data_IF_077391096583
#
_entry.id   IF_077391096583
#
_cell.length_a   1.000
_cell.length_b   1.000
_cell.length_c   1.000
_cell.angle_alpha   90.00
_cell.angle_beta   90.00
_cell.angle_gamma   90.00
#
_symmetry.space_group_name_H-M   'P 1'
#
loop_
_entity.id
_entity.type
_entity.pdbx_description
1 polymer ?
#
# COMPACT_ATOMS: atom_id res chain seq x y z
N UNK A 1 46.50 -5.13 -8.40
CA UNK A 1 46.81 -3.79 -7.60
C UNK A 1 45.41 -2.69 -7.96
N UNK A 2 44.34 -3.32 -6.98
CA UNK A 2 42.80 -3.28 -6.83
C UNK A 2 42.98 -2.25 -5.67
N UNK A 3 42.47 -0.78 -5.54
CA UNK A 3 42.46 -0.50 -4.39
C UNK A 3 40.82 0.24 -4.05
N UNK A 4 40.87 -0.72 -3.29
CA UNK A 4 38.96 -0.87 -2.79
C UNK A 4 38.71 0.38 -2.00
N UNK A 5 38.09 1.23 -2.48
CA UNK A 5 37.25 2.37 -1.98
C UNK A 5 36.67 2.44 -1.06
N UNK A 6 37.59 2.58 0.04
CA UNK A 6 36.30 1.91 1.91
C UNK A 6 35.04 3.09 1.58
N UNK A 7 33.44 1.94 1.86
CA UNK A 7 32.36 3.23 1.97
C UNK A 7 32.12 2.91 3.16
N UNK A 8 32.52 3.92 4.23
CA UNK A 8 32.13 3.50 5.75
C UNK A 8 30.87 3.79 6.02
N UNK A 9 29.88 2.70 6.17
CA UNK A 9 28.35 3.06 6.38
C UNK A 9 28.02 3.16 7.71
N UNK A 10 27.48 4.12 8.57
CA UNK A 10 27.17 4.67 8.97
C UNK A 10 25.99 4.48 9.72
N UNK A 11 25.86 3.01 10.56
CA UNK A 11 24.59 2.21 10.79
C UNK A 11 23.89 3.14 11.92
N UNK A 12 22.86 4.12 11.99
CA UNK A 12 22.11 5.00 12.85
C UNK A 12 20.56 3.88 12.86
N UNK A 13 20.54 2.87 14.25
CA UNK A 13 19.18 2.16 13.62
C UNK A 13 18.74 1.99 15.00
N UNK A 14 17.66 2.89 15.74
CA UNK A 14 17.15 2.87 16.62
C UNK A 14 16.21 1.97 16.73
N UNK A 15 15.98 0.94 17.94
CA UNK A 15 14.43 0.22 17.69
C UNK A 15 13.23 0.95 17.72
N UNK A 16 12.04 0.40 17.06
CA UNK A 16 10.97 1.34 17.41
C UNK A 16 10.00 -0.25 17.60
N UNK A 17 10.40 -0.71 19.10
CA UNK A 17 9.06 -1.27 19.53
C UNK A 17 7.92 -0.73 20.52
N UNK A 18 7.27 0.08 19.93
CA UNK A 18 5.77 0.35 20.70
C UNK A 18 4.93 -0.49 20.71
N UNK A 19 4.51 -1.18 22.14
CA UNK A 19 4.21 -1.98 22.91
C UNK A 19 4.14 -3.87 23.08
N UNK A 20 3.72 -3.89 24.41
CA UNK A 20 4.37 -5.14 25.09
C UNK A 20 5.96 -4.56 25.08
N UNK A 21 6.37 -4.99 26.77
CA UNK A 21 7.53 -4.64 27.49
C UNK A 21 8.91 -5.46 26.36
N UNK A 22 9.67 -4.57 25.68
CA UNK A 22 10.04 -5.02 24.67
C UNK A 22 11.41 -6.70 25.24
N UNK A 23 11.31 -6.75 26.32
CA UNK A 23 12.14 -7.81 26.99
C UNK A 23 11.71 -9.32 27.24
N UNK A 24 10.14 -9.15 27.49
CA UNK A 24 9.39 -10.23 27.42
C UNK A 24 9.03 -11.02 26.12
N UNK A 25 8.71 -10.18 25.26
CA UNK A 25 8.41 -10.29 23.96
C UNK A 25 10.46 -10.63 23.20
N UNK A 26 11.16 -10.43 23.29
CA UNK A 26 12.28 -11.12 23.10
C UNK A 26 13.06 -12.12 23.64
N UNK A 27 12.83 -12.16 24.95
CA UNK A 27 13.02 -13.66 25.85
C UNK A 27 12.34 -14.72 25.42
N UNK A 28 11.15 -14.75 24.97
CA UNK A 28 9.74 -15.92 24.24
C UNK A 28 10.83 -16.16 22.73
N UNK A 29 10.72 -14.93 21.70
CA UNK A 29 11.39 -15.17 21.06
C UNK A 29 12.91 -16.02 21.06
N UNK A 30 13.61 -15.51 21.53
CA UNK A 30 14.84 -16.43 21.97
C UNK A 30 14.59 -17.59 22.06
N UNK A 31 13.77 -18.25 23.71
CA UNK A 31 13.38 -19.84 23.99
C UNK A 31 12.83 -20.27 22.63
N UNK A 32 11.88 -20.13 21.57
CA UNK A 32 11.55 -20.68 20.74
C UNK A 32 12.27 -20.54 19.71
N UNK A 33 13.09 -19.51 18.92
CA UNK A 33 14.32 -20.18 18.44
C UNK A 33 15.58 -20.96 18.61
N UNK A 34 15.36 -21.00 20.09
CA UNK A 34 16.83 -21.48 20.68
C UNK A 34 17.82 -21.06 20.95
N UNK A 35 17.75 -19.71 20.50
CA UNK A 35 19.12 -18.30 20.29
C UNK A 35 19.91 -19.06 21.61
N UNK A 36 21.09 -18.85 21.11
CA UNK A 36 22.23 -18.61 22.13
C UNK A 36 22.93 -17.37 22.43
N UNK A 37 22.45 -16.27 21.08
CA UNK A 37 23.19 -15.19 21.67
C UNK A 37 21.99 -14.10 20.85
N UNK A 38 22.28 -13.09 21.92
CA UNK A 38 21.53 -11.67 21.42
C UNK A 38 22.17 -10.13 20.86
N UNK A 39 22.12 -9.89 20.05
CA UNK A 39 23.49 -8.47 19.65
C UNK A 39 22.10 -7.86 20.15
N UNK A 40 23.06 -6.89 21.13
CA UNK A 40 21.91 -4.89 21.78
C UNK A 40 23.26 -4.02 20.82
N UNK A 41 22.62 -3.22 21.51
CA UNK A 41 23.03 -1.75 21.07
C UNK A 41 23.49 -0.75 22.34
N UNK A 42 23.85 0.03 22.70
CA UNK A 42 23.72 1.21 23.45
C UNK A 42 22.38 1.94 23.95
N UNK A 43 21.38 2.03 22.44
CA UNK A 43 20.65 2.57 22.78
C UNK A 43 19.17 1.53 22.96
N UNK A 44 19.70 -0.30 23.43
CA UNK A 44 18.77 -0.98 24.46
C UNK A 44 19.17 -0.74 25.88
N UNK A 45 17.61 -0.57 26.25
CA UNK A 45 17.76 -0.67 27.61
C UNK A 45 18.17 -0.94 28.24
N UNK A 46 19.12 -0.54 29.41
CA UNK A 46 19.96 -1.60 30.67
C UNK A 46 19.31 -2.56 31.23
N UNK A 47 18.16 -1.84 31.78
CA UNK A 47 16.88 -2.77 32.44
C UNK A 47 16.36 -3.63 31.38
N UNK A 48 15.87 -3.32 29.86
CA UNK A 48 16.02 -4.98 29.34
C UNK A 48 16.94 -5.58 28.90
N UNK A 49 17.93 -5.41 28.56
CA UNK A 49 19.42 -6.15 28.88
C UNK A 49 19.80 -7.16 30.13
N UNK A 50 19.23 -6.38 30.96
CA UNK A 50 19.29 -6.96 32.00
C UNK A 50 18.25 -8.07 32.55
N UNK A 51 17.05 -7.60 32.37
CA UNK A 51 16.05 -8.77 32.16
C UNK A 51 15.76 -9.91 31.69
N UNK A 52 16.79 -9.67 30.23
CA UNK A 52 17.34 -10.80 29.36
C UNK A 52 17.99 -11.90 30.04
N UNK A 53 19.19 -11.06 30.65
CA UNK A 53 20.33 -12.28 31.68
C UNK A 53 19.44 -13.31 32.53
N UNK A 54 18.51 -12.16 32.97
CA UNK A 54 18.02 -13.00 34.42
C UNK A 54 16.65 -13.78 33.60
N UNK A 55 16.04 -13.36 32.91
CA UNK A 55 15.20 -14.75 32.08
C UNK A 55 15.71 -15.62 31.09
N UNK A 56 17.07 -15.69 30.44
CA UNK A 56 17.79 -16.69 29.93
C UNK A 56 19.59 -16.84 30.40
N UNK A 57 19.35 -17.49 31.83
CA UNK A 57 20.73 -17.09 31.83
C UNK A 57 22.03 -17.77 31.26
N UNK A 58 21.68 -18.66 29.70
CA UNK A 58 22.45 -19.20 29.15
C UNK A 58 22.70 -18.42 27.77
N UNK A 59 22.04 -17.65 27.35
CA UNK A 59 21.67 -16.51 26.24
C UNK A 59 22.66 -15.72 26.61
N UNK A 60 24.03 -15.44 25.86
CA UNK A 60 24.94 -14.51 25.56
C UNK A 60 24.55 -13.17 25.04
N UNK A 61 24.15 -11.72 25.61
CA UNK A 61 23.69 -11.11 25.47
C UNK A 61 24.91 -10.16 24.97
N UNK A 62 25.23 -9.70 23.63
CA UNK A 62 26.63 -9.40 23.00
C UNK A 62 26.16 -7.54 23.02
N UNK A 63 27.36 -6.51 22.97
CA UNK A 63 27.22 -5.36 22.90
C UNK A 63 27.63 -5.25 21.13
N UNK A 64 27.18 -4.71 20.41
CA UNK A 64 27.17 -4.39 18.65
C UNK A 64 26.89 -2.79 18.52
N UNK A 65 26.99 -1.98 20.03
CA UNK A 65 27.35 -0.63 19.60
C UNK A 65 28.50 -0.20 18.38
N UNK A 66 28.11 1.03 18.20
CA UNK A 66 29.19 1.30 16.46
C UNK A 66 30.52 1.64 17.10
N UNK A 67 31.39 2.30 18.48
CA UNK A 67 31.66 2.27 19.09
C UNK A 67 33.00 1.35 19.00
N UNK A 68 32.20 -0.36 19.65
CA UNK A 68 32.58 -1.27 19.10
C UNK A 68 32.96 -1.85 17.75
N UNK A 69 32.23 -1.31 16.87
CA UNK A 69 32.25 -1.83 15.38
C UNK A 69 33.54 -1.02 14.63
N UNK A 70 33.22 -0.06 15.39
CA UNK A 70 34.37 1.01 14.29
C UNK A 70 35.94 0.49 14.39
N UNK A 71 36.14 -0.77 15.71
CA UNK A 71 37.57 -1.28 15.95
C UNK A 71 37.59 -2.15 15.49
N UNK A 72 36.87 -2.96 14.83
CA UNK A 72 36.63 -4.21 14.49
C UNK A 72 37.57 -4.24 12.99
N UNK A 73 38.46 -4.86 12.91
CA UNK A 73 38.97 -5.04 11.73
C UNK A 73 38.25 -6.29 10.45
N UNK A 74 38.02 -6.23 9.52
CA UNK A 74 37.39 -6.80 8.80
C UNK A 74 37.98 -8.63 8.98
N UNK A 75 36.96 -9.83 9.25
CA UNK A 75 37.34 -10.80 8.96
C UNK A 75 37.53 -11.29 7.86
N UNK A 76 38.65 -12.01 7.69
CA UNK A 76 39.42 -12.99 6.89
C UNK A 76 38.47 -13.76 5.89
N UNK A 77 37.91 -14.22 4.90
CA UNK A 77 37.21 -14.65 4.26
C UNK A 77 37.21 -16.38 4.69
N UNK A 78 38.37 -17.02 5.25
CA UNK A 78 38.39 -18.09 5.69
C UNK A 78 38.08 -18.39 6.45
N UNK A 79 37.29 -17.33 7.64
CA UNK A 79 37.00 -17.66 8.97
C UNK A 79 35.54 -17.79 8.74
N UNK A 80 34.68 -17.90 7.37
CA UNK A 80 33.50 -17.70 7.24
C UNK A 80 33.28 -19.20 6.98
N UNK A 81 32.28 -19.54 7.52
CA UNK A 81 31.59 -20.92 7.74
C UNK A 81 31.21 -21.50 6.08
N UNK A 82 31.59 -22.57 5.76
CA UNK A 82 30.93 -22.73 4.32
C UNK A 82 29.79 -22.29 4.38
N UNK A 83 29.15 -21.80 2.86
CA UNK A 83 27.78 -21.93 2.73
C UNK A 83 26.53 -22.74 3.03
N UNK A 84 25.49 -22.09 3.79
CA UNK A 84 24.16 -22.71 4.41
C UNK A 84 24.03 -23.39 2.86
N UNK A 85 22.86 -24.80 2.57
CA UNK A 85 22.36 -25.77 1.29
C UNK A 85 20.92 -24.24 1.73
N UNK A 86 20.08 -24.74 0.43
CA UNK A 86 19.10 -23.59 0.42
C UNK A 86 18.14 -24.17 0.76
N UNK A 87 18.11 -25.49 1.42
CA UNK A 87 16.89 -26.20 2.57
C UNK A 87 17.70 -25.45 3.66
N UNK A 88 18.34 -24.87 4.44
CA UNK A 88 18.52 -24.51 5.50
C UNK A 88 17.98 -23.22 6.17
N UNK A 89 16.83 -23.18 7.31
CA UNK A 89 16.85 -22.28 7.78
C UNK A 89 17.80 -20.85 7.50
N UNK A 90 17.47 -19.68 7.33
CA UNK A 90 18.38 -18.47 7.31
C UNK A 90 18.27 -17.44 8.53
N UNK A 91 16.42 -17.41 8.46
CA UNK A 91 16.17 -16.25 8.99
C UNK A 91 14.98 -17.32 9.64
N UNK A 92 14.48 -16.16 10.91
CA UNK A 92 12.65 -16.38 11.25
C UNK A 92 12.12 -14.94 11.73
N UNK A 93 11.56 -14.75 11.04
CA UNK A 93 10.57 -13.90 10.64
C UNK A 93 9.12 -13.90 11.64
N UNK A 94 8.88 -12.88 12.78
CA UNK A 94 7.48 -13.25 13.67
C UNK A 94 6.53 -12.44 13.32
N UNK A 95 5.34 -13.22 13.03
CA UNK A 95 4.36 -12.57 12.16
C UNK A 95 3.18 -12.35 13.73
N UNK A 96 1.93 -11.50 13.69
CA UNK A 96 1.40 -10.83 14.81
C UNK A 96 0.35 -12.12 14.78
N UNK A 97 -0.09 -12.81 14.31
CA UNK A 97 -0.41 -13.76 14.12
C UNK A 97 -2.23 -13.74 14.46
N UNK A 98 -2.89 -13.84 13.40
CA UNK A 98 -4.22 -13.46 14.09
C UNK A 98 -5.20 -14.47 14.99
N UNK A 99 -4.17 -15.28 15.95
CA UNK A 99 -4.75 -16.25 16.74
C UNK A 99 -4.21 -16.31 17.67
N UNK A 100 -3.38 -15.32 17.99
CA UNK A 100 -2.58 -15.56 19.83
C UNK A 100 -1.44 -15.00 19.46
N UNK A 101 -0.58 -15.59 20.29
CA UNK A 101 1.04 -15.51 20.47
C UNK A 101 1.53 -15.68 18.99
N UNK A 102 2.37 -15.00 18.64
CA UNK A 102 3.65 -15.00 17.67
C UNK A 102 3.62 -15.95 16.99
N UNK A 103 3.85 -15.99 16.03
CA UNK A 103 4.23 -17.09 15.30
C UNK A 103 5.84 -16.58 14.46
N UNK A 104 6.35 -17.82 14.48
CA UNK A 104 8.24 -17.78 13.73
C UNK A 104 7.62 -18.36 12.58
N UNK A 105 8.05 -17.79 11.85
CA UNK A 105 7.92 -17.78 10.06
C UNK A 105 9.33 -18.20 9.92
N UNK A 106 9.90 -19.38 9.58
CA UNK A 106 11.37 -19.52 8.75
C UNK A 106 11.67 -19.60 7.61
N UNK A 107 12.30 -18.67 7.06
CA UNK A 107 12.65 -18.60 5.62
C UNK A 107 14.44 -18.92 5.53
N UNK A 108 14.07 -19.80 4.08
CA UNK A 108 15.47 -20.81 3.92
C UNK A 108 15.86 -20.20 3.07
N UNK A 109 17.48 -20.54 2.78
CA UNK A 109 18.19 -19.54 1.81
C UNK A 109 17.70 -19.85 0.35
N UNK A 110 16.86 -21.22 -0.30
CA UNK A 110 16.04 -20.79 -1.33
C UNK A 110 14.88 -19.79 -0.87
N UNK A 111 14.02 -19.62 -0.36
CA UNK A 111 13.87 -18.11 -0.20
C UNK A 111 14.06 -17.29 -0.23
N UNK A 112 15.27 -17.15 -0.16
CA UNK A 112 16.08 -15.58 -0.92
C UNK A 112 16.72 -15.78 -1.82
N UNK A 113 17.08 -17.05 -2.62
CA UNK A 113 17.55 -16.86 -4.07
C UNK A 113 15.81 -16.75 -4.53
N UNK A 114 14.98 -16.85 -4.45
CA UNK A 114 13.70 -16.61 -5.14
C UNK A 114 13.52 -15.10 -5.32
N UNK A 115 13.84 -14.53 -3.98
CA UNK A 115 12.98 -13.00 -3.54
C UNK A 115 14.09 -12.09 -4.31
N UNK A 116 15.63 -12.59 -4.60
CA UNK A 116 16.68 -11.63 -5.39
C UNK A 116 15.95 -11.77 -6.87
N UNK A 117 15.45 -13.25 -7.57
CA UNK A 117 15.51 -13.06 -8.87
C UNK A 117 13.67 -11.94 -9.16
N UNK A 118 12.99 -12.35 -8.02
CA UNK A 118 12.08 -11.23 -8.22
C UNK A 118 12.56 -9.97 -8.19
N UNK A 119 13.13 -9.55 -7.42
CA UNK A 119 13.89 -8.18 -7.13
C UNK A 119 14.53 -7.50 -8.67
N UNK A 120 15.55 -8.90 -9.27
CA UNK A 120 16.17 -8.43 -10.40
C UNK A 120 15.57 -8.33 -11.61
N UNK A 121 14.51 -9.18 -11.85
CA UNK A 121 13.39 -9.19 -12.59
C UNK A 121 12.29 -8.07 -12.76
N UNK A 122 11.89 -7.55 -11.21
CA UNK A 122 11.25 -6.22 -11.46
C UNK A 122 11.55 -5.28 -11.35
N UNK A 123 12.95 -4.78 -10.65
CA UNK A 123 13.71 -3.91 -10.34
C UNK A 123 14.02 -3.77 -11.61
N UNK A 124 15.12 -4.46 -12.06
CA UNK A 124 15.94 -4.37 -13.47
C UNK A 124 16.63 -3.43 -13.48
N UNK A 125 17.75 -3.33 -12.64
CA UNK A 125 18.87 -2.54 -12.82
C UNK A 125 19.31 -3.34 -14.66
N UNK A 126 19.49 -2.23 -15.45
CA UNK A 126 19.85 -2.62 -16.82
C UNK A 126 21.23 -3.07 -16.98
N UNK A 127 22.30 -3.00 -15.71
CA UNK A 127 23.28 -3.69 -15.59
C UNK A 127 23.86 -4.31 -14.40
N UNK A 128 24.16 -5.66 -14.46
CA UNK A 128 24.57 -6.09 -12.91
C UNK A 128 25.06 -5.13 -11.63
N UNK A 129 25.90 -4.07 -12.58
CA UNK A 129 26.54 -3.29 -11.67
C UNK A 129 26.09 -2.35 -11.06
N UNK A 130 24.79 -1.75 -11.78
CA UNK A 130 24.09 -0.67 -11.99
C UNK A 130 23.66 -0.01 -10.47
N UNK A 131 24.32 1.23 -10.02
CA UNK A 131 23.97 1.48 -8.73
C UNK A 131 22.43 1.50 -8.61
N UNK A 132 22.41 0.73 -6.66
CA UNK A 132 21.26 0.87 -6.45
C UNK A 132 21.06 1.24 -5.26
N UNK A 133 20.02 2.62 -5.05
CA UNK A 133 19.56 3.23 -4.10
C UNK A 133 18.34 2.64 -2.93
N UNK A 134 18.09 1.82 -1.67
CA UNK A 134 17.48 1.78 -1.19
C UNK A 134 17.12 2.81 -0.13
N UNK A 135 16.15 2.98 0.13
CA UNK A 135 15.43 4.12 1.33
C UNK A 135 14.68 3.15 1.74
N UNK A 136 14.86 2.85 3.06
CA UNK A 136 13.69 2.29 3.58
C UNK A 136 13.24 2.41 5.14
N UNK A 137 12.07 2.80 4.82
CA UNK A 137 11.14 3.29 6.34
C UNK A 137 10.50 2.36 7.55
N UNK A 138 10.39 0.62 6.49
CA UNK A 138 9.77 -0.14 7.20
C UNK A 138 10.96 -0.69 8.26
N UNK A 139 10.18 -1.13 9.39
CA UNK A 139 11.43 -1.68 10.64
C UNK A 139 11.73 -3.17 9.66
N UNK A 140 13.55 -3.59 10.51
CA UNK A 140 13.97 -4.29 9.82
C UNK A 140 13.37 -5.92 9.95
N UNK A 141 11.94 -5.77 11.18
CA UNK A 141 11.63 -7.23 11.68
C UNK A 141 10.28 -7.55 10.41
N UNK A 142 10.36 -6.98 9.84
CA UNK A 142 9.36 -6.42 8.24
C UNK A 142 9.73 -7.55 7.30
N UNK A 143 9.18 -8.60 6.88
CA UNK A 143 9.63 -9.19 5.83
C UNK A 143 9.66 -8.01 4.26
N UNK A 144 9.03 -7.89 4.23
CA UNK A 144 9.93 -6.84 2.95
C UNK A 144 11.31 -5.70 2.92
N UNK A 145 10.87 -5.35 4.32
CA UNK A 145 12.08 -4.29 4.76
C UNK A 145 13.05 -5.65 4.09
N UNK A 146 13.36 -6.67 5.22
CA UNK A 146 14.25 -7.70 5.37
C UNK A 146 14.80 -8.10 4.05
N UNK A 147 14.02 -8.63 3.47
CA UNK A 147 14.30 -9.31 2.07
C UNK A 147 15.13 -7.87 0.81
N UNK A 148 14.32 -6.82 1.00
CA UNK A 148 15.10 -5.65 0.10
C UNK A 148 16.46 -5.36 0.55
N UNK A 149 16.87 -5.10 1.82
CA UNK A 149 17.83 -5.14 2.84
C UNK A 149 18.87 -6.09 2.29
N UNK A 150 18.65 -6.67 2.52
CA UNK A 150 19.29 -8.01 2.39
C UNK A 150 20.26 -8.64 0.95
N UNK A 151 19.34 -8.23 -0.25
CA UNK A 151 19.56 -7.72 -1.37
C UNK A 151 20.83 -6.90 -1.79
N UNK A 152 19.90 -5.84 -0.96
CA UNK A 152 20.77 -4.88 -1.56
C UNK A 152 22.08 -4.93 -0.89
N UNK A 153 22.50 -5.42 0.41
CA UNK A 153 23.82 -5.13 1.02
C UNK A 153 24.98 -6.36 0.89
N UNK A 154 23.94 -7.27 -0.51
CA UNK A 154 25.22 -8.18 -1.19
C UNK A 154 25.26 -7.37 -3.09
N UNK A 155 24.88 -6.35 -3.05
CA UNK A 155 25.16 -5.84 -4.30
C UNK A 155 26.39 -4.70 -4.10
N UNK A 156 27.04 -5.08 -4.84
CA UNK A 156 28.64 -3.99 -4.59
C UNK A 156 27.88 -2.50 -5.53
N UNK A 157 28.20 -1.38 -4.76
CA UNK A 157 28.31 0.04 -4.90
C UNK A 157 26.56 0.30 -4.39
N UNK A 158 25.86 -0.89 -3.69
CA UNK A 158 24.68 -0.34 -3.25
C UNK A 158 24.51 0.61 -2.36
N UNK A 159 23.38 1.90 -2.28
CA UNK A 159 23.26 2.45 -0.84
C UNK A 159 22.12 2.22 -0.38
N UNK A 160 22.11 1.90 0.82
CA UNK A 160 21.10 1.59 1.96
C UNK A 160 20.89 3.51 2.72
N UNK A 161 19.50 4.03 2.65
CA UNK A 161 19.19 4.67 3.41
C UNK A 161 18.62 4.26 4.41
N UNK A 162 18.66 3.53 5.80
CA UNK A 162 17.45 3.71 6.56
C UNK A 162 16.71 4.24 7.29
N UNK A 163 16.00 4.77 7.56
CA UNK A 163 14.73 5.30 8.49
C UNK A 163 14.30 4.72 9.61
N UNK A 164 14.46 5.34 10.99
CA UNK A 164 14.06 4.54 11.90
C UNK A 164 12.30 4.36 11.92
N UNK A 165 12.19 6.28 11.77
CA UNK A 165 10.54 6.18 11.68
C UNK A 165 9.89 6.98 10.29
N UNK A 166 8.77 6.67 10.05
CA UNK A 166 8.35 7.55 8.90
C UNK A 166 8.32 8.81 9.13
N UNK A 167 9.23 10.01 9.29
CA UNK A 167 8.86 11.30 9.55
C UNK A 167 8.81 12.03 8.10
N UNK A 168 8.59 13.70 8.30
CA UNK A 168 8.96 14.11 7.01
C UNK A 168 10.22 14.47 6.14
N UNK A 169 10.90 14.59 6.90
CA UNK A 169 12.68 14.24 6.59
C UNK A 169 12.72 13.20 5.69
N UNK A 170 11.90 11.94 5.76
CA UNK A 170 12.00 10.94 4.48
C UNK A 170 11.91 11.38 3.19
N UNK A 171 11.31 12.66 2.91
CA UNK A 171 11.65 13.22 1.31
C UNK A 171 12.49 13.54 1.14
N UNK A 172 13.33 14.22 1.79
CA UNK A 172 13.93 15.27 1.71
C UNK A 172 15.45 14.13 1.65
N UNK A 173 15.16 12.64 2.37
CA UNK A 173 16.33 12.12 2.11
C UNK A 173 15.92 11.52 0.79
N UNK A 174 14.81 11.27 0.17
CA UNK A 174 14.91 10.81 -0.94
C UNK A 174 15.28 11.60 -2.12
N UNK A 175 14.65 12.64 -1.90
CA UNK A 175 15.09 13.28 -2.78
C UNK A 175 16.79 13.71 -3.13
N UNK A 176 17.63 13.87 -1.81
CA UNK A 176 19.30 13.45 -2.01
C UNK A 176 19.77 12.74 -2.42
N UNK A 177 19.16 11.04 -2.13
CA UNK A 177 19.76 9.86 -2.76
C UNK A 177 19.21 10.04 -4.05
N UNK A 178 18.30 10.56 -4.84
CA UNK A 178 18.18 10.68 -6.05
C UNK A 178 19.19 11.40 -7.00
N UNK A 179 19.17 12.44 -5.99
CA UNK A 179 20.21 14.00 -6.85
C UNK A 179 21.43 13.33 -6.37
N UNK A 180 22.37 12.52 -5.48
CA UNK A 180 23.37 12.29 -5.26
C UNK A 180 24.17 11.43 -6.14
N UNK A 181 23.33 10.71 -7.24
CA UNK A 181 23.90 9.92 -8.22
C UNK A 181 24.41 10.74 -9.54
N UNK A 182 24.00 12.31 -9.75
CA UNK A 182 24.15 13.43 -10.55
C UNK A 182 25.78 13.90 -9.98
N UNK A 183 26.42 14.11 -8.66
CA UNK A 183 27.11 14.64 -7.97
C UNK A 183 28.39 13.98 -7.28
N UNK A 184 28.75 12.69 -7.61
CA UNK A 184 30.07 12.17 -7.31
C UNK A 184 31.44 11.95 -7.85
N UNK A 185 31.19 13.48 -7.96
CA UNK A 185 32.39 14.02 -8.28
C UNK A 185 32.48 15.22 -7.58
N UNK A 186 33.29 14.51 -6.57
CA UNK A 186 34.33 15.86 -5.40
C UNK A 186 33.12 16.50 -4.00
N UNK A 187 32.66 16.05 -2.98
CA UNK A 187 31.97 16.81 -1.77
C UNK A 187 32.68 16.67 -1.11
N UNK A 188 34.12 16.74 -0.92
CA UNK A 188 34.45 17.70 0.94
C UNK A 188 33.75 18.76 1.06
N UNK A 189 33.31 18.87 2.36
CA UNK A 189 32.75 20.60 2.37
C UNK A 189 31.27 21.13 2.36
N UNK A 190 30.88 21.75 3.43
CA UNK A 190 30.00 21.94 3.66
C UNK A 190 29.76 23.34 3.15
N UNK A 191 28.35 24.02 3.04
CA UNK A 191 28.15 25.62 3.31
C UNK A 191 26.81 25.61 2.31
N UNK A 192 25.85 26.63 2.92
CA UNK A 192 24.98 27.48 2.15
C UNK A 192 25.33 28.37 1.21
N UNK A 193 23.94 28.35 0.02
CA UNK A 193 23.80 29.70 -0.62
C UNK A 193 23.24 29.56 -1.86
N UNK A 194 22.11 29.66 -2.03
CA UNK A 194 20.89 30.11 -3.48
C UNK A 194 21.33 29.36 -4.48
N UNK A 195 21.31 27.54 -4.34
CA UNK A 195 20.74 27.44 -5.50
C UNK A 195 19.80 26.98 -6.18
N UNK A 196 19.16 26.78 -7.09
CA UNK A 196 17.74 26.19 -7.77
C UNK A 196 17.37 26.03 -6.83
N UNK A 197 15.92 25.88 -6.65
CA UNK A 197 15.51 25.05 -5.54
C UNK A 197 15.25 23.49 -6.47
N UNK A 198 15.63 22.66 -5.42
CA UNK A 198 15.39 21.20 -5.55
C UNK A 198 14.00 21.04 -6.14
N UNK A 199 14.30 20.20 -7.00
CA UNK A 199 12.75 19.29 -7.33
C UNK A 199 11.88 19.34 -6.14
N UNK A 200 11.83 18.41 -4.83
CA UNK A 200 11.60 18.66 -3.44
C UNK A 200 11.30 20.08 -2.81
N UNK A 201 12.28 20.64 -3.19
CA UNK A 201 11.65 22.50 -2.56
C UNK A 201 10.36 22.65 -3.59
N UNK A 202 10.60 22.82 -4.85
CA UNK A 202 9.62 22.87 -5.51
C UNK A 202 8.01 22.18 -5.77
N UNK A 203 8.43 20.90 -5.15
CA UNK A 203 6.93 19.92 -4.67
C UNK A 203 6.21 20.18 -3.35
N UNK A 204 7.29 20.76 -2.16
CA UNK A 204 7.08 20.75 -0.95
C UNK A 204 6.91 22.61 -0.50
N UNK A 205 6.65 23.21 -1.26
CA UNK A 205 6.07 25.25 -1.44
C UNK A 205 5.36 25.39 -2.50
N UNK A 206 3.97 25.48 -1.60
CA UNK A 206 2.79 25.60 -2.19
C UNK A 206 3.06 26.68 -3.63
N UNK A 207 3.76 27.96 -3.18
CA UNK A 207 4.58 28.97 -4.39
C UNK A 207 4.69 27.88 -5.53
N UNK A 208 5.72 27.62 -5.23
CA UNK A 208 6.62 26.81 -6.07
C UNK A 208 6.12 25.69 -7.18
N UNK A 209 5.08 24.94 -6.86
CA UNK A 209 4.35 24.17 -6.98
C UNK A 209 3.39 25.05 -8.02
N UNK A 210 2.51 25.88 -8.02
CA UNK A 210 1.63 26.63 -8.20
C UNK A 210 2.35 27.19 -9.81
N UNK A 211 3.67 27.60 -9.33
CA UNK A 211 4.06 28.18 -10.60
C UNK A 211 4.80 27.12 -11.31
N UNK A 212 5.08 25.92 -10.99
CA UNK A 212 5.69 24.87 -12.02
C UNK A 212 4.22 24.61 -12.35
N UNK A 213 3.41 24.34 -11.83
CA UNK A 213 2.34 24.31 -12.93
C UNK A 213 1.43 25.06 -13.47
N UNK A 214 1.79 26.06 -13.44
CA UNK A 214 1.53 28.00 -14.19
C UNK A 214 2.08 27.58 -15.42
N UNK A 215 3.85 27.22 -15.27
CA UNK A 215 4.43 27.49 -16.60
C UNK A 215 4.52 25.94 -17.50
N UNK A 216 4.17 25.09 -16.54
CA UNK A 216 3.48 23.53 -17.52
C UNK A 216 2.12 24.15 -17.95
N UNK A 217 1.15 24.97 -17.87
CA UNK A 217 -0.29 25.19 -18.87
C UNK A 217 0.63 26.14 -19.36
N UNK A 218 1.26 27.43 -19.35
CA UNK A 218 1.68 28.55 -20.31
C UNK A 218 2.57 27.36 -21.49
N UNK A 219 3.59 26.63 -21.18
CA UNK A 219 4.05 26.20 -22.19
C UNK A 219 3.17 25.10 -22.98
N UNK A 220 1.98 24.38 -22.54
CA UNK A 220 0.95 23.32 -23.59
C UNK A 220 0.65 24.40 -24.35
N UNK A 221 0.24 25.53 -23.64
CA UNK A 221 -0.57 26.44 -24.83
C UNK A 221 0.22 26.95 -25.90
N UNK A 222 1.60 27.27 -25.27
CA UNK A 222 2.74 27.74 -26.45
C UNK A 222 2.70 26.68 -27.35
N UNK A 223 2.64 25.18 -27.19
CA UNK A 223 2.99 24.14 -28.33
C UNK A 223 1.80 23.90 -28.47
N UNK A 224 0.81 24.17 -28.07
CA UNK A 224 -0.56 24.04 -28.56
C UNK A 224 -0.81 25.01 -29.59
N UNK A 225 -0.40 26.00 -29.53
CA UNK A 225 -0.22 27.94 -30.62
C UNK A 225 0.80 27.33 -31.71
N UNK A 226 2.06 26.51 -31.25
CA UNK A 226 2.83 26.42 -32.13
C UNK A 226 2.59 24.99 -32.91
N UNK A 227 1.60 23.94 -32.52
CA UNK A 227 1.17 22.96 -33.45
C UNK A 227 0.29 23.44 -34.68
N UNK A 228 -0.54 24.29 -34.57
CA UNK A 228 -2.02 25.06 -35.49
C UNK A 228 -0.66 25.94 -36.38
N UNK A 229 0.40 26.35 -36.46
CA UNK A 229 0.85 27.84 -36.58
C UNK A 229 1.35 27.62 -38.00
N UNK A 230 1.45 28.30 -39.38
CA UNK A 230 1.58 27.50 -40.56
C UNK A 230 3.43 27.55 -40.88
N UNK A 231 3.85 28.68 -39.87
CA UNK A 231 5.34 28.76 -40.02
C UNK A 231 6.36 28.93 -38.87
N UNK A 232 7.20 28.36 -38.83
CA UNK A 232 8.38 29.11 -38.01
C UNK A 232 9.52 30.00 -38.35
N UNK A 233 8.79 30.50 -39.31
CA UNK A 233 9.96 31.93 -39.81
C UNK A 233 9.74 33.41 -38.90
N UNK A 234 10.99 33.66 -38.49
CA UNK A 234 11.03 34.92 -37.63
C UNK A 234 11.69 34.78 -36.12
N UNK A 235 11.17 33.19 -35.75
CA UNK A 235 11.31 32.54 -34.35
C UNK A 235 13.38 32.75 -34.18
N UNK A 236 13.27 32.08 -32.65
CA UNK A 236 14.97 31.93 -32.48
C UNK A 236 15.44 29.94 -33.35
N UNK A 237 16.21 30.40 -33.43
CA UNK A 237 16.82 28.77 -33.92
C UNK A 237 16.50 27.75 -32.94
N UNK A 238 16.00 27.95 -31.74
CA UNK A 238 15.80 26.90 -30.36
C UNK A 238 14.33 26.56 -30.81
N UNK A 239 13.47 27.64 -31.20
CA UNK A 239 12.14 27.44 -31.05
C UNK A 239 11.23 26.80 -32.62
N UNK A 240 12.34 27.01 -33.98
CA UNK A 240 12.37 26.60 -35.22
C UNK A 240 11.68 24.74 -35.33
N UNK A 241 10.78 24.36 -34.30
CA UNK A 241 11.02 22.91 -34.31
C UNK A 241 9.87 22.45 -35.21
N UNK A 242 10.30 21.49 -35.81
CA UNK A 242 9.39 20.55 -36.12
C UNK A 242 7.25 20.33 -35.74
N UNK A 243 7.04 19.83 -36.80
CA UNK A 243 5.93 19.23 -35.87
C UNK A 243 5.14 18.11 -35.39
N UNK A 244 6.49 17.38 -34.99
CA UNK A 244 6.51 15.97 -34.90
C UNK A 244 7.46 16.22 -33.42
N UNK A 245 8.33 16.80 -33.67
CA UNK A 245 8.69 17.17 -32.10
C UNK A 245 7.85 18.57 -31.40
N UNK A 246 6.70 19.01 -32.21
CA UNK A 246 5.92 20.07 -31.15
C UNK A 246 5.03 18.92 -30.49
N UNK A 247 4.07 18.17 -31.11
CA UNK A 247 3.66 17.14 -30.59
C UNK A 247 4.30 15.97 -29.20
N UNK A 248 5.40 15.52 -29.86
CA UNK A 248 5.96 14.89 -28.95
C UNK A 248 6.49 15.63 -27.37
N UNK A 249 7.04 16.96 -27.41
CA UNK A 249 7.07 17.74 -26.64
C UNK A 249 5.27 18.16 -26.09
N UNK A 250 4.72 18.61 -26.49
CA UNK A 250 3.15 18.80 -25.70
C UNK A 250 2.76 17.64 -25.01
N UNK A 251 3.15 16.40 -25.59
CA UNK A 251 2.47 15.32 -25.26
C UNK A 251 3.18 14.63 -23.61
N UNK A 252 4.43 15.09 -23.59
CA UNK A 252 5.08 15.21 -22.50
C UNK A 252 4.65 16.07 -21.57
N UNK A 253 4.38 17.61 -21.75
CA UNK A 253 3.83 17.90 -21.01
C UNK A 253 2.10 18.01 -20.45
N UNK A 254 1.33 17.42 -21.33
CA UNK A 254 0.22 16.93 -20.83
C UNK A 254 0.22 15.75 -20.09
N UNK A 255 1.16 14.50 -20.23
CA UNK A 255 1.61 13.51 -19.27
C UNK A 255 2.29 14.48 -17.63
N UNK A 256 3.12 14.97 -17.70
CA UNK A 256 3.42 15.31 -16.67
C UNK A 256 2.14 16.42 -15.83
N UNK A 257 1.52 17.21 -16.35
CA UNK A 257 0.32 17.97 -16.02
C UNK A 257 -1.25 17.06 -15.39
N UNK A 258 -0.99 15.95 -16.10
CA UNK A 258 -1.90 14.79 -15.88
C UNK A 258 -1.54 14.09 -14.49
N UNK A 259 -0.12 13.84 -14.20
CA UNK A 259 0.14 13.13 -13.35
C UNK A 259 0.06 14.15 -12.23
N UNK A 260 0.36 15.49 -12.24
CA UNK A 260 1.15 16.25 -10.79
C UNK A 260 -0.88 16.50 -10.39
N UNK A 261 -1.73 16.79 -11.71
CA UNK A 261 -3.45 17.34 -11.46
C UNK A 261 -3.88 16.37 -10.81
N UNK A 262 -3.41 15.20 -10.71
CA UNK A 262 -4.04 13.55 -10.88
C UNK A 262 -4.76 13.84 -9.22
N UNK A 263 -5.42 12.87 -9.47
CA UNK A 263 -6.49 12.72 -7.50
C UNK A 263 -5.45 12.27 -6.46
N UNK A 264 -4.13 11.44 -6.94
CA UNK A 264 -3.92 10.41 -6.39
C UNK A 264 -2.66 11.22 -6.06
N UNK A 265 -1.82 12.17 -6.62
CA UNK A 265 -1.02 13.41 -6.40
C UNK A 265 -1.20 13.87 -5.40
N UNK A 266 -2.50 14.76 -5.81
CA UNK A 266 -3.13 16.08 -5.35
C UNK A 266 -3.77 15.11 -3.68
N UNK A 267 -3.99 14.44 -3.39
CA UNK A 267 -3.66 13.42 -2.37
C UNK A 267 -2.74 13.63 -1.32
N UNK A 268 -1.52 13.05 -1.89
CA UNK A 268 -0.30 12.76 -1.26
C UNK A 268 0.73 14.23 -0.91
N UNK A 269 -0.25 15.76 -2.01
CA UNK A 269 0.74 16.60 -1.27
C UNK A 269 0.15 17.61 -0.16
N UNK A 270 -1.44 17.18 -0.30
CA UNK A 270 -2.48 17.48 0.97
C UNK A 270 -2.30 16.53 2.23
N UNK A 271 -1.27 15.40 2.31
CA UNK A 271 -1.12 14.77 3.50
C UNK A 271 -0.40 15.40 4.61
N UNK A 272 0.33 16.35 4.28
CA UNK A 272 1.02 16.89 5.10
C UNK A 272 0.07 18.20 5.97
N UNK A 273 -1.21 18.37 5.31
CA UNK A 273 -1.96 19.37 6.03
C UNK A 273 -3.29 18.86 6.68
N UNK A 274 -2.89 19.68 8.17
CA UNK A 274 -4.07 18.52 9.39
C UNK A 274 -5.51 18.82 9.03
N UNK A 275 -5.81 20.21 8.19
CA UNK A 275 -6.93 20.19 7.91
C UNK A 275 -7.96 19.37 6.94
N UNK A 276 -7.10 18.75 5.74
CA UNK A 276 -7.33 17.85 4.89
C UNK A 276 -7.41 16.71 5.00
N UNK A 277 -6.91 16.27 6.49
CA UNK A 277 -7.09 14.99 6.89
C UNK A 277 -8.23 14.89 7.58
N UNK A 278 -8.27 15.66 8.03
CA UNK A 278 -9.72 16.16 9.37
C UNK A 278 -10.82 15.96 8.81
N UNK A 279 -11.04 16.60 7.13
CA UNK A 279 -12.17 16.57 6.04
C UNK A 279 -12.18 14.72 5.64
N UNK A 280 -11.13 14.51 4.92
CA UNK A 280 -11.37 13.36 4.48
C UNK A 280 -11.18 11.80 5.70
N UNK A 281 -11.38 12.53 6.88
CA UNK A 281 -11.89 11.31 7.72
C UNK A 281 -13.54 11.83 8.17
N UNK A 282 -13.49 13.23 8.22
CA UNK A 282 -15.26 13.82 8.41
C UNK A 282 -16.18 12.82 6.87
N UNK A 283 -15.68 12.81 6.15
CA UNK A 283 -16.28 12.34 4.77
C UNK A 283 -15.97 10.79 4.70
N UNK A 284 -15.39 9.73 5.56
CA UNK A 284 -15.13 8.47 5.54
C UNK A 284 -16.24 8.17 6.61
N UNK A 285 -16.29 8.53 7.39
CA UNK A 285 -17.54 8.62 8.72
C UNK A 285 -18.52 8.92 8.40
N UNK A 286 -19.23 9.89 7.48
CA UNK A 286 -20.15 9.91 6.56
C UNK A 286 -20.66 9.06 5.80
N UNK A 287 -19.69 8.08 5.26
CA UNK A 287 -20.06 7.62 4.10
C UNK A 287 -20.10 5.76 4.77
N UNK A 288 -19.60 6.23 5.74
CA UNK A 288 -19.83 4.81 6.64
C UNK A 288 -20.97 4.63 7.74
N UNK A 289 -21.41 5.74 7.99
CA UNK A 289 -22.62 5.77 8.49
C UNK A 289 -24.07 5.92 7.44
N UNK A 290 -23.66 6.22 5.93
CA UNK A 290 -24.64 5.56 4.76
C UNK A 290 -24.75 4.36 4.81
N UNK A 291 -23.54 3.69 4.44
CA UNK A 291 -23.52 2.42 4.32
C UNK A 291 -23.89 1.94 5.49
N UNK A 292 -24.02 1.80 7.25
CA UNK A 292 -24.68 1.36 7.49
C UNK A 292 -25.92 1.35 7.72
N UNK A 293 -26.59 2.25 7.19
CA UNK A 293 -28.13 3.01 7.02
C UNK A 293 -28.80 2.07 5.93
N UNK A 294 -27.99 1.95 5.10
CA UNK A 294 -28.59 1.31 3.98
C UNK A 294 -28.16 0.13 4.01
N UNK A 295 -27.45 -0.54 4.76
CA UNK A 295 -27.43 -1.92 5.61
C UNK A 295 -28.49 -2.56 6.60
N UNK A 296 -29.01 -1.48 7.14
CA UNK A 296 -30.18 -1.57 8.41
C UNK A 296 -31.26 -1.57 7.19
N UNK A 297 -31.22 -0.46 6.39
CA UNK A 297 -32.77 -0.88 5.19
C UNK A 297 -33.16 -2.03 4.61
N UNK A 298 -31.85 -2.60 3.96
CA UNK A 298 -31.81 -3.97 3.05
C UNK A 298 -31.93 -4.72 4.46
N UNK A 299 -32.11 -5.15 5.31
CA UNK A 299 -32.07 -6.00 6.34
C UNK A 299 -33.84 -6.04 6.81
N UNK A 300 -34.45 -4.34 7.06
CA UNK A 300 -35.59 -4.04 6.89
C UNK A 300 -36.64 -4.92 6.04
N UNK A 301 -36.13 -4.49 4.96
CA UNK A 301 -36.94 -4.81 3.56
C UNK A 301 -37.26 -6.58 3.33
N UNK A 302 -35.88 -7.18 3.50
CA UNK A 302 -36.13 -8.86 3.75
C UNK A 302 -36.97 -9.30 4.78
N UNK A 303 -37.05 -8.38 6.25
CA UNK A 303 -37.29 -9.15 7.32
C UNK A 303 -39.48 -8.72 6.36
N UNK A 304 -39.28 -7.79 6.06
CA UNK A 304 -41.10 -7.19 5.22
C UNK A 304 -41.22 -8.58 4.36
N UNK A 305 -40.29 -8.57 2.98
CA UNK A 305 -40.67 -9.31 2.27
C UNK A 305 -40.89 -11.19 2.43
N UNK A 306 -40.10 -11.71 4.13
CA UNK A 306 -40.33 -13.01 4.19
C UNK A 306 -41.99 -13.26 5.09
N UNK A 307 -42.29 -11.78 6.08
CA UNK A 307 -43.69 -11.14 6.30
C UNK A 307 -44.59 -11.64 5.29
N UNK A 308 -44.62 -10.87 4.31
CA UNK A 308 -45.82 -10.54 3.14
C UNK A 308 -45.75 -12.23 2.54
N UNK A 309 -44.53 -12.77 2.29
CA UNK A 309 -44.69 -14.13 2.08
C UNK A 309 -45.36 -15.11 2.37
N UNK A 310 -45.26 -15.10 4.11
CA UNK A 310 -46.13 -16.07 4.63
C UNK A 310 -47.20 -15.52 4.78
N UNK A 311 -47.73 -14.36 4.87
CA UNK A 311 -49.23 -14.00 4.45
C UNK A 311 -49.79 -13.83 3.46
N UNK A 312 -49.34 -14.40 1.97
CA UNK A 312 -49.85 -14.40 1.14
C UNK A 312 -50.31 -16.32 1.10
N UNK A 313 -49.06 -16.99 1.85
CA UNK A 313 -48.67 -18.24 2.05
C UNK A 313 -50.37 -18.96 2.59
N UNK A 314 -50.94 -17.98 3.85
CA UNK A 314 -51.82 -18.63 4.69
C UNK A 314 -53.06 -17.77 3.69
N UNK A 315 -52.89 -16.55 3.21
CA UNK A 315 -54.53 -16.12 3.00
C UNK A 315 -54.85 -17.20 1.46
N UNK A 316 -53.43 -17.53 0.97
CA UNK A 316 -53.80 -18.25 -0.27
C UNK A 316 -54.85 -19.64 -0.81
N UNK A 317 -55.17 -20.45 0.53
CA UNK A 317 -56.22 -21.50 0.49
C UNK A 317 -57.63 -20.88 1.56
N UNK A 318 -57.23 -20.03 1.87
CA UNK A 318 -59.15 -18.85 1.89
C UNK A 318 -59.39 -18.11 0.87
N UNK A 319 -58.75 -17.45 0.29
CA UNK A 319 -59.04 -17.48 -0.76
C UNK A 319 -59.64 -18.46 -1.90
N UNK A 320 -58.77 -19.31 -2.18
CA UNK A 320 -59.05 -20.42 -3.02
C UNK A 320 -60.20 -21.28 -2.43
N UNK A 321 -60.73 -21.07 -1.38
CA UNK A 321 -61.75 -22.26 -0.99
C UNK A 321 -63.11 -21.17 -1.16
N UNK A 322 -62.86 -19.57 -1.02
CA UNK A 322 -63.65 -18.78 -1.40
C UNK A 322 -63.91 -18.31 -2.69
N UNK A 323 -63.66 -18.84 -3.75
CA UNK A 323 -63.45 -19.07 -5.21
C UNK A 323 -64.19 -20.22 -5.37
N UNK A 324 -64.08 -21.67 -5.17
CA UNK A 324 -64.18 -22.54 -4.95
C UNK A 324 -65.87 -22.64 -4.40
N UNK A 325 -66.45 -21.61 -3.45
CA UNK A 325 -67.98 -21.70 -3.15
C UNK A 325 -67.94 -20.82 -3.93
N UNK A 326 -67.81 -19.83 -4.71
CA UNK A 326 -68.77 -18.87 -5.42
C UNK A 326 -68.90 -19.41 -6.85
N UNK A 327 -67.80 -20.34 -7.18
CA UNK A 327 -68.31 -20.85 -8.03
C UNK A 327 -69.03 -22.51 -7.80
N UNK A 328 -69.00 -22.70 -7.15
CA UNK A 328 -70.21 -23.64 -6.55
C UNK A 328 -71.58 -23.00 -6.55
N UNK A 329 -71.45 -22.42 -6.18
CA UNK A 329 -73.12 -21.47 -5.50
C UNK A 329 -73.46 -20.84 -7.22
N UNK A 330 -72.51 -20.18 -8.01
CA UNK A 330 -72.95 -20.03 -9.58
C UNK A 330 -73.42 -21.29 -10.14
N UNK A 331 -72.98 -22.67 -10.56
CA UNK A 331 -73.15 -23.50 -11.07
C UNK A 331 -74.45 -24.41 -10.73
N UNK A 332 -75.03 -24.33 -8.77
CA UNK A 332 -76.30 -24.53 -8.51
C UNK A 332 -77.39 -23.69 -8.60
N UNK A 333 -77.10 -22.21 -9.02
CA UNK A 333 -77.71 -20.99 -9.36
C UNK A 333 -78.32 -21.89 -10.85
N UNK A 334 -77.05 -21.94 -11.74
CA UNK A 334 -77.22 -21.67 -12.99
C UNK A 334 -78.17 -22.99 -13.41
N UNK A 335 -78.15 -24.04 -12.92
CA UNK A 335 -78.75 -25.07 -12.97
C UNK A 335 -80.20 -24.72 -12.54
N UNK A 336 -80.18 -24.76 -11.26
CA UNK A 336 -81.84 -24.20 -11.16
C UNK A 336 -82.72 -23.07 -11.66
N UNK A 337 -81.96 -22.15 -12.09
CA UNK A 337 -82.54 -21.29 -13.08
C UNK A 337 -82.99 -22.13 -14.40
N UNK A 338 -82.11 -23.02 -14.80
CA UNK A 338 -82.43 -23.42 -16.06
C UNK A 338 -83.63 -24.90 -15.96
N UNK A 339 -83.54 -24.94 -15.03
CA UNK A 339 -84.94 -26.28 -14.97
C UNK A 339 -85.90 -25.38 -14.73
N UNK A 340 -86.21 -24.41 -13.77
CA UNK A 340 -87.37 -23.79 -12.98
C UNK A 340 -87.98 -22.76 -14.40
N UNK A 341 -87.12 -22.07 -14.97
CA UNK A 341 -87.45 -21.27 -16.03
C UNK A 341 -87.21 -21.28 -17.33
N UNK A 342 -86.48 -22.37 -17.48
CA UNK A 342 -85.80 -22.16 -19.02
C UNK A 342 -86.32 -23.45 -19.71
N UNK A 343 -86.79 -24.48 -19.07
CA UNK A 343 -87.28 -25.54 -19.73
C UNK A 343 -85.89 -26.31 -19.58
N UNK A 344 -84.54 -26.81 -18.98
CA UNK A 344 -83.85 -27.22 -19.64
C UNK A 344 -82.57 -26.50 -20.41
N UNK A 345 -82.89 -25.66 -20.83
CA UNK A 345 -81.86 -24.95 -21.96
C UNK A 345 -80.62 -24.07 -20.89
N UNK A 346 -79.79 -24.48 -20.93
CA UNK A 346 -77.96 -24.14 -20.63
C UNK A 346 -78.34 -22.18 -20.22
N UNK A 347 -78.02 -22.15 -19.15
CA UNK A 347 -77.89 -20.54 -18.65
C UNK A 347 -76.49 -20.68 -18.21
N UNK A 348 -75.85 -19.56 -18.11
CA UNK A 348 -74.67 -18.92 -17.73
C UNK A 348 -74.48 -17.51 -16.99
N UNK A 349 -74.21 -17.21 -16.20
CA UNK A 349 -73.71 -15.70 -15.33
C UNK A 349 -73.18 -15.27 -15.77
N UNK A 350 -73.37 -13.97 -16.03
CA UNK A 350 -72.17 -12.93 -16.65
C UNK A 350 -71.21 -12.82 -15.01
N UNK A 351 -69.75 -12.75 -15.42
CA UNK A 351 -69.14 -12.26 -14.18
C UNK A 351 -68.46 -13.52 -13.38
N UNK A 352 -67.49 -13.97 -14.00
CA UNK A 352 -66.61 -15.08 -13.38
C UNK A 352 -65.54 -13.90 -12.28
N UNK A 353 -65.35 -15.03 -11.11
CA UNK A 353 -64.21 -14.56 -10.15
C UNK A 353 -63.08 -15.42 -10.76
N UNK A 354 -62.21 -14.45 -12.05
CA UNK A 354 -61.35 -14.98 -12.62
C UNK A 354 -60.05 -15.58 -11.20
N UNK A 355 -59.66 -16.70 -11.12
CA UNK A 355 -58.51 -17.06 -10.01
C UNK A 355 -57.13 -15.61 -10.47
N UNK A 356 -56.57 -15.14 -9.32
CA UNK A 356 -54.97 -15.12 -9.27
C UNK A 356 -54.20 -15.33 -10.21
#
# INVERSE_FOLDING_TARGET
THTHTHTHTHMRARPVTRDIAPALSLSRKARVTTARAVLVDAETPADGAAQLRQALPGLAVLDASLALLAEVEPLAESLFAAGGVPSDTRMVIFTSGTTGAPKGVKLLYSAYACSRSTFEAFLGPSEPAAPLVCVVVNPLHHTNSTAICDWAMRRPGARLHLLQRYTTPYWTVLARASAGFAADGDAGGGGGGGGEPTLFETFEAEALRDELLDDLHELDGFLSQRAEAPSSEGLPPALQLDGAEIEARRDCVRRARAELEGEHTRHLLLLGEPKYLERQEASLRQQLDSARKMGALAGSLATRQAELRLELSEARPRYAAAVAKVKKLQADFEATLSELHFGGKRVNLMGAINAL
#
